data_IF_566733931452
#
_entry.id   IF_566733931452
#
_cell.length_a   1.000
_cell.length_b   1.000
_cell.length_c   1.000
_cell.angle_alpha   90.00
_cell.angle_beta   90.00
_cell.angle_gamma   90.00
#
_symmetry.space_group_name_H-M   'P 1'
#
loop_
_entity.id
_entity.type
_entity.pdbx_description
1 polymer ?
#
# COMPACT_ATOMS: atom_id res chain seq x y z
N UNK A 1 20.64 23.44 16.90
CA UNK A 1 20.95 21.89 16.28
C UNK A 1 20.38 20.79 16.60
N UNK A 2 19.91 20.22 17.09
CA UNK A 2 18.13 19.19 17.79
C UNK A 2 17.11 19.12 16.49
N UNK A 3 16.68 20.71 16.23
CA UNK A 3 15.54 20.51 14.79
C UNK A 3 16.50 20.53 13.44
N UNK A 4 17.48 20.92 13.48
CA UNK A 4 18.32 20.57 12.09
C UNK A 4 18.71 19.11 11.80
N UNK A 5 19.22 17.82 12.71
CA UNK A 5 19.22 16.61 13.02
C UNK A 5 18.13 15.84 12.56
N UNK A 6 16.62 16.38 13.45
CA UNK A 6 15.64 15.51 12.99
C UNK A 6 14.67 15.85 11.53
N UNK A 7 15.38 16.88 11.31
CA UNK A 7 14.78 17.20 9.77
C UNK A 7 15.73 16.53 8.69
N UNK A 8 16.50 16.18 9.28
CA UNK A 8 18.20 15.57 7.94
C UNK A 8 17.63 13.63 8.21
N UNK A 9 16.96 13.51 9.32
CA UNK A 9 16.84 12.33 9.81
C UNK A 9 15.24 11.84 9.13
N UNK A 10 14.25 12.84 8.70
CA UNK A 10 13.13 12.87 8.24
C UNK A 10 13.37 12.64 6.50
N UNK A 11 14.34 13.51 6.32
CA UNK A 11 14.94 13.78 4.55
C UNK A 11 15.40 11.94 3.99
N UNK A 12 16.18 11.67 5.23
CA UNK A 12 16.18 9.96 4.78
C UNK A 12 15.38 9.19 4.71
N UNK A 13 14.27 9.21 5.68
CA UNK A 13 13.62 8.24 5.97
C UNK A 13 12.53 8.16 5.09
N UNK A 14 12.18 9.52 4.23
CA UNK A 14 10.86 10.03 3.46
C UNK A 14 11.43 9.40 1.94
N UNK A 15 12.90 9.37 1.94
CA UNK A 15 13.38 8.96 0.45
C UNK A 15 13.62 7.64 0.07
N UNK A 16 14.01 6.79 1.56
CA UNK A 16 14.11 5.33 1.40
C UNK A 16 12.80 5.01 1.67
N UNK A 17 11.82 5.27 2.44
CA UNK A 17 10.64 4.69 2.12
C UNK A 17 10.29 4.87 0.87
N UNK A 18 9.95 6.26 0.48
CA UNK A 18 9.62 5.98 -1.36
C UNK A 18 10.25 5.27 -2.13
N UNK A 19 11.86 4.76 -2.33
CA UNK A 19 12.37 3.89 -2.69
C UNK A 19 11.55 2.59 -2.59
N UNK A 20 11.57 2.39 -1.52
CA UNK A 20 10.96 0.60 -0.74
C UNK A 20 9.47 0.86 -1.89
N UNK A 21 8.52 1.67 -1.58
CA UNK A 21 7.23 1.51 -1.88
C UNK A 21 7.56 1.61 -3.90
N UNK A 22 8.08 2.46 -4.52
CA UNK A 22 8.17 2.43 -5.65
C UNK A 22 9.09 1.30 -6.44
N UNK A 23 9.55 0.39 -5.32
CA UNK A 23 10.55 -0.68 -5.68
C UNK A 23 11.51 -0.67 -6.74
N UNK A 24 12.18 0.57 -6.15
CA UNK A 24 13.79 0.89 -6.52
C UNK A 24 14.57 0.47 -5.70
N UNK A 25 14.13 -0.65 -5.06
CA UNK A 25 14.92 -1.30 -4.31
C UNK A 25 15.30 -3.01 -4.51
N UNK A 26 16.25 -3.81 -4.95
CA UNK A 26 16.61 -5.40 -4.78
C UNK A 26 16.02 -5.72 -3.61
N UNK A 27 15.10 -6.31 -3.25
CA UNK A 27 14.28 -7.10 -2.18
C UNK A 27 15.02 -8.44 -1.73
N UNK A 28 15.97 -8.75 -2.52
CA UNK A 28 16.81 -9.99 -2.27
C UNK A 28 18.03 -9.65 -1.67
N UNK A 29 18.47 -8.12 -1.53
CA UNK A 29 19.81 -7.81 -1.00
C UNK A 29 19.03 -6.82 0.18
N UNK A 30 20.25 -6.91 1.08
CA UNK A 30 20.72 -6.84 2.35
C UNK A 30 20.79 -4.68 2.12
N UNK A 31 20.26 -4.31 3.20
CA UNK A 31 20.59 -2.70 2.81
C UNK A 31 21.45 -2.47 3.28
N UNK A 32 22.05 -1.44 3.21
CA UNK A 32 23.27 -0.90 3.55
C UNK A 32 23.07 0.26 3.53
N UNK A 33 23.76 0.53 5.09
CA UNK A 33 23.77 2.36 5.61
C UNK A 33 24.57 2.87 4.55
N UNK A 34 25.65 2.68 4.28
CA UNK A 34 26.83 3.47 3.65
C UNK A 34 26.49 3.94 2.13
N UNK A 35 25.76 2.73 1.76
CA UNK A 35 24.89 3.08 0.08
C UNK A 35 24.40 4.45 0.41
N UNK A 36 23.23 4.51 1.26
CA UNK A 36 22.18 5.46 1.16
C UNK A 36 22.88 6.93 2.00
N UNK A 37 24.07 6.75 3.07
CA UNK A 37 25.06 7.77 3.10
C UNK A 37 25.42 8.32 1.60
N UNK A 38 25.95 7.84 1.52
CA UNK A 38 26.39 8.00 0.21
C UNK A 38 25.76 8.57 -0.88
N UNK A 39 24.59 8.16 -1.17
CA UNK A 39 23.82 8.80 -2.28
C UNK A 39 22.89 10.01 -1.75
N UNK A 40 22.89 9.92 -0.31
CA UNK A 40 21.97 10.92 0.29
C UNK A 40 23.14 12.60 0.31
N UNK A 41 24.22 11.95 0.57
CA UNK A 41 25.43 12.91 0.94
C UNK A 41 25.03 13.43 2.67
N UNK A 42 24.79 12.31 3.31
CA UNK A 42 24.40 12.27 5.00
C UNK A 42 25.68 11.44 5.53
N UNK A 43 25.96 11.50 6.62
CA UNK A 43 26.47 11.31 7.64
C UNK A 43 25.82 9.59 8.06
N UNK A 44 25.93 8.33 8.46
CA UNK A 44 25.90 7.66 8.78
C UNK A 44 24.10 7.45 9.66
N UNK A 45 24.68 8.28 10.91
CA UNK A 45 23.32 8.62 11.99
C UNK A 45 22.27 8.54 11.58
N UNK A 46 21.74 9.59 10.96
CA UNK A 46 20.40 10.16 10.34
C UNK A 46 20.06 8.61 9.54
N UNK A 47 20.88 7.99 8.50
CA UNK A 47 20.12 7.22 7.86
C UNK A 47 19.68 5.86 8.69
N UNK A 48 20.90 5.49 9.54
CA UNK A 48 20.87 4.74 10.67
C UNK A 48 19.22 4.62 11.21
N UNK A 49 19.15 6.16 11.99
CA UNK A 49 17.58 6.47 12.47
C UNK A 49 16.44 6.30 10.98
N UNK A 50 16.49 6.73 9.85
CA UNK A 50 15.55 6.58 9.41
C UNK A 50 14.92 4.64 9.35
N UNK A 51 16.58 3.73 9.36
CA UNK A 51 16.00 2.30 8.91
C UNK A 51 15.23 2.38 9.97
N UNK A 52 15.77 2.71 11.62
CA UNK A 52 15.43 2.14 12.37
C UNK A 52 13.80 2.69 12.90
N UNK A 53 13.43 3.70 12.11
CA UNK A 53 11.86 4.40 11.99
C UNK A 53 11.41 3.17 10.97
N UNK A 54 11.76 2.92 10.12
CA UNK A 54 11.20 2.01 8.96
C UNK A 54 10.93 0.74 9.21
N UNK A 55 11.90 0.17 10.31
CA UNK A 55 11.80 -1.37 10.59
C UNK A 55 10.52 -0.91 12.20
N UNK A 56 10.66 -0.10 12.20
CA UNK A 56 9.18 -0.01 13.78
C UNK A 56 7.88 0.09 12.63
N UNK A 57 7.85 0.77 11.59
CA UNK A 57 6.59 0.53 10.42
C UNK A 57 6.26 -0.78 9.93
N UNK A 58 7.21 -1.71 10.15
CA UNK A 58 7.64 -3.11 9.51
C UNK A 58 7.73 -2.88 7.83
N UNK A 59 8.01 -1.94 7.22
CA UNK A 59 8.60 -2.21 6.06
C UNK A 59 9.97 -2.57 5.77
N UNK A 60 11.16 -2.64 6.96
CA UNK A 60 12.09 -3.14 6.66
C UNK A 60 12.16 -4.42 8.14
N UNK A 61 13.24 -5.36 8.22
CA UNK A 61 13.16 -6.39 9.60
C UNK A 61 15.22 -5.76 9.24
N UNK A 62 15.14 -6.95 10.22
CA UNK A 62 16.41 -7.09 10.81
C UNK A 62 17.27 -8.80 10.90
N UNK A 63 17.93 -8.62 10.49
CA UNK A 63 18.51 -9.99 10.85
C UNK A 63 19.90 -10.20 11.27
N UNK A 64 20.22 -10.70 12.27
CA UNK A 64 21.71 -11.31 12.92
C UNK A 64 22.76 -10.85 11.84
N UNK A 65 23.77 -10.22 11.46
CA UNK A 65 24.75 -10.62 10.77
C UNK A 65 24.49 -10.33 9.58
N UNK A 66 23.40 -9.63 9.08
CA UNK A 66 22.94 -9.30 7.37
C UNK A 66 22.68 -7.91 7.50
N UNK A 67 21.99 -7.26 8.44
CA UNK A 67 21.67 -5.90 8.59
C UNK A 67 20.52 -5.64 8.55
N UNK A 68 19.76 -5.02 7.79
CA UNK A 68 18.61 -4.28 7.07
C UNK A 68 18.29 -4.73 6.15
N UNK A 69 16.97 -5.40 5.79
CA UNK A 69 16.51 -6.06 4.56
C UNK A 69 15.13 -5.41 4.66
N UNK A 70 14.67 -5.78 3.13
CA UNK A 70 13.19 -5.35 2.87
C UNK A 70 11.90 -6.17 3.30
N UNK A 71 10.95 -5.61 4.12
CA UNK A 71 9.79 -7.29 5.07
C UNK A 71 9.34 -8.01 4.05
N UNK A 72 9.77 -9.53 3.90
CA UNK A 72 8.84 -10.42 3.63
C UNK A 72 7.97 -11.01 4.66
N UNK A 73 6.35 -11.14 4.02
CA UNK A 73 5.39 -11.41 4.60
C UNK A 73 4.67 -12.90 4.10
N UNK A 74 4.12 -13.22 5.14
CA UNK A 74 3.10 -14.69 5.23
C UNK A 74 2.16 -14.53 4.51
N UNK A 75 1.48 -15.51 4.26
CA UNK A 75 0.13 -15.72 4.17
C UNK A 75 -0.56 -15.31 5.07
N UNK A 76 -0.51 -15.64 6.46
CA UNK A 76 -1.27 -15.22 7.23
C UNK A 76 -1.11 -13.89 7.50
N UNK A 77 0.30 -13.57 7.33
CA UNK A 77 0.96 -11.37 7.58
C UNK A 77 -0.44 -10.57 6.47
N UNK A 78 -0.37 -11.66 5.41
CA UNK A 78 -1.34 -11.00 4.09
C UNK A 78 -3.09 -11.27 4.38
N UNK A 79 -3.32 -12.40 4.64
CA UNK A 79 -4.72 -12.81 5.58
C UNK A 79 -5.15 -11.25 6.15
N UNK A 80 -4.35 -11.38 7.60
CA UNK A 80 -4.79 -10.31 8.50
C UNK A 80 -4.60 -8.57 7.92
N UNK A 81 -3.65 -8.46 7.28
CA UNK A 81 -3.56 -7.05 6.86
C UNK A 81 -5.28 -7.00 6.06
N UNK A 82 -5.68 -8.01 4.79
CA UNK A 82 -7.28 -7.91 4.23
C UNK A 82 -8.29 -7.69 5.69
N UNK A 83 -8.55 -9.03 6.50
CA UNK A 83 -9.15 -8.71 7.87
C UNK A 83 -9.26 -7.54 8.42
N UNK A 84 -8.15 -6.79 8.50
CA UNK A 84 -8.23 -5.23 9.02
C UNK A 84 -8.46 -4.43 8.23
N UNK A 85 -8.38 -4.49 6.96
CA UNK A 85 -8.64 -3.38 5.86
C UNK A 85 -10.23 -3.40 6.26
N UNK A 86 -10.91 -4.71 6.35
CA UNK A 86 -12.02 -5.48 5.90
C UNK A 86 -12.69 -5.05 6.92
N UNK A 87 -12.67 -4.89 8.50
CA UNK A 87 -13.07 -4.45 9.68
C UNK A 87 -13.11 -3.20 9.64
N UNK A 88 -12.15 -2.17 9.34
CA UNK A 88 -12.11 -0.46 9.45
C UNK A 88 -12.56 0.09 7.99
N UNK A 89 -12.09 -0.42 7.15
CA UNK A 89 -13.08 0.30 5.63
C UNK A 89 -14.44 -0.36 6.14
N UNK A 90 -15.07 -1.00 6.13
CA UNK A 90 -16.67 -1.33 6.21
C UNK A 90 -16.92 -0.40 7.63
N UNK A 91 -16.96 -0.46 8.61
CA UNK A 91 -16.90 0.00 9.57
C UNK A 91 -16.59 1.82 9.86
N UNK A 92 -15.94 1.71 8.52
CA UNK A 92 -15.80 4.07 8.28
C UNK A 92 -16.49 3.89 7.62
N UNK A 93 -17.71 3.45 6.22
CA UNK A 93 -18.52 3.91 5.83
C UNK A 93 -19.32 4.89 6.08
N UNK A 94 -20.20 4.89 7.15
CA UNK A 94 -20.77 5.97 7.53
C UNK A 94 -20.51 7.26 7.68
N UNK A 95 -19.22 7.36 8.07
CA UNK A 95 -18.98 8.66 8.46
C UNK A 95 -18.06 9.17 6.62
N UNK A 96 -17.67 8.27 5.60
CA UNK A 96 -17.52 8.59 4.26
C UNK A 96 -18.73 9.17 3.89
N UNK A 97 -19.67 8.55 3.83
CA UNK A 97 -21.27 8.97 3.37
C UNK A 97 -21.61 10.04 3.90
N UNK A 98 -21.19 10.40 4.85
CA UNK A 98 -22.17 11.51 6.08
C UNK A 98 -20.83 12.92 5.42
N UNK A 99 -19.77 12.43 4.72
CA UNK A 99 -18.89 13.30 4.62
C UNK A 99 -18.19 14.07 3.22
N UNK A 100 -18.72 13.01 2.50
CA UNK A 100 -18.57 12.85 1.20
C UNK A 100 -18.82 14.07 0.00
N UNK A 101 -18.22 14.90 -0.90
CA UNK A 101 -18.90 15.73 -1.45
C UNK A 101 -19.12 16.04 -2.35
N UNK A 102 -19.65 16.14 -3.50
CA UNK A 102 -19.76 16.53 -5.09
C UNK A 102 -18.17 16.26 -5.73
N UNK A 103 -17.39 17.30 -5.17
CA UNK A 103 -16.30 17.85 -5.67
C UNK A 103 -15.46 16.25 -5.44
N UNK A 104 -15.55 15.68 -3.79
CA UNK A 104 -14.68 14.36 -4.25
C UNK A 104 -15.28 13.21 -4.74
N UNK A 105 -16.63 12.93 -5.28
CA UNK A 105 -16.89 11.99 -6.13
C UNK A 105 -16.54 12.45 -7.91
N UNK A 106 -15.77 13.71 -8.19
CA UNK A 106 -15.50 13.92 -9.53
C UNK A 106 -14.24 13.63 -9.48
N UNK A 107 -13.65 14.09 -8.59
CA UNK A 107 -12.44 13.65 -8.07
C UNK A 107 -12.28 12.18 -8.67
N UNK A 108 -12.82 11.15 -7.81
CA UNK A 108 -12.93 9.78 -8.13
C UNK A 108 -13.15 9.16 -9.36
N UNK A 109 -14.16 10.14 -9.87
CA UNK A 109 -14.41 9.72 -11.31
C UNK A 109 -12.86 10.57 -11.95
N UNK A 110 -12.50 11.21 -12.45
CA UNK A 110 -11.14 11.48 -12.37
C UNK A 110 -10.09 10.51 -12.80
N UNK A 111 -9.92 10.09 -11.10
CA UNK A 111 -9.25 9.21 -10.77
C UNK A 111 -8.99 7.44 -11.34
N UNK A 112 -10.64 6.70 -11.84
CA UNK A 112 -10.77 5.81 -12.42
C UNK A 112 -10.30 6.10 -13.42
N UNK A 113 -10.84 7.31 -14.32
CA UNK A 113 -10.71 7.43 -15.83
C UNK A 113 -8.50 7.43 -15.67
N UNK A 114 -7.94 7.72 -15.52
CA UNK A 114 -6.45 7.68 -14.93
C UNK A 114 -6.36 6.60 -14.71
N UNK A 115 -6.82 5.42 -14.23
CA UNK A 115 -6.74 4.19 -13.82
C UNK A 115 -6.91 3.49 -15.43
N UNK A 116 -8.07 3.48 -15.91
CA UNK A 116 -8.46 2.87 -17.15
C UNK A 116 -7.44 3.12 -18.22
N UNK A 117 -6.89 4.50 -18.87
CA UNK A 117 -5.69 5.01 -19.33
C UNK A 117 -4.78 3.46 -18.83
N UNK A 118 -4.12 3.64 -17.66
CA UNK A 118 -2.96 2.64 -17.27
C UNK A 118 -2.90 1.59 -18.01
N UNK A 119 -4.14 0.52 -17.98
CA UNK A 119 -4.44 -0.59 -17.43
C UNK A 119 -4.72 -0.72 -19.25
N UNK A 120 -5.21 0.43 -20.35
CA UNK A 120 -4.76 0.43 -21.54
C UNK A 120 -3.42 -0.07 -22.59
N UNK A 121 -2.89 0.92 -21.60
CA UNK A 121 -1.29 1.27 -21.72
C UNK A 121 -0.84 -0.16 -21.83
N UNK A 122 -1.28 -0.58 -21.02
CA UNK A 122 -0.43 -2.26 -20.35
C UNK A 122 0.46 -1.70 -19.10
N UNK A 123 0.52 -0.60 -18.69
CA UNK A 123 1.19 -0.14 -17.13
C UNK A 123 0.12 -0.78 -15.91
N UNK A 124 0.54 -1.79 -15.43
CA UNK A 124 -0.22 -2.55 -14.45
C UNK A 124 0.22 -2.56 -13.21
N UNK A 125 1.54 -2.32 -12.87
CA UNK A 125 1.80 -2.25 -12.25
C UNK A 125 1.53 -0.77 -11.16
N UNK A 126 1.59 0.42 -12.41
CA UNK A 126 0.92 1.52 -12.08
C UNK A 126 -0.65 1.88 -11.67
N UNK A 127 -1.38 0.97 -12.51
CA UNK A 127 -2.76 0.91 -12.00
C UNK A 127 -3.02 -0.04 -10.94
N UNK A 128 -2.32 -0.82 -10.48
CA UNK A 128 -2.24 -1.80 -9.33
C UNK A 128 -2.04 -0.44 -7.78
N UNK A 129 -0.76 0.52 -8.11
CA UNK A 129 -0.21 1.46 -7.26
C UNK A 129 -1.80 2.66 -6.85
N UNK A 130 -1.98 3.27 -7.99
CA UNK A 130 -3.50 3.87 -8.23
C UNK A 130 -4.71 3.23 -7.75
N UNK A 131 -5.12 1.81 -7.60
CA UNK A 131 -6.19 0.61 -7.07
C UNK A 131 -6.17 0.76 -5.50
N UNK A 132 -4.72 0.79 -4.68
CA UNK A 132 -4.59 1.16 -3.63
C UNK A 132 -4.60 2.27 -3.14
N UNK A 133 -4.07 3.31 -3.94
CA UNK A 133 -4.39 4.74 -3.17
C UNK A 133 -5.69 5.51 -3.19
N UNK A 134 -6.69 4.83 -3.97
CA UNK A 134 -8.00 4.90 -4.14
C UNK A 134 -8.79 4.78 -3.16
N UNK A 135 -8.32 3.58 -2.07
CA UNK A 135 -8.95 2.91 -0.92
C UNK A 135 -8.25 4.23 -0.02
N UNK A 136 -7.26 4.58 0.22
CA UNK A 136 -6.34 5.77 0.95
C UNK A 136 -7.47 7.29 0.56
N UNK A 137 -7.59 7.59 -0.53
CA UNK A 137 -7.80 8.41 -0.72
C UNK A 137 -9.47 8.36 -0.51
N UNK A 138 -10.52 7.36 -0.46
CA UNK A 138 -12.01 7.02 0.19
C UNK A 138 -11.53 6.99 1.61
N UNK A 139 -10.84 6.36 2.19
CA UNK A 139 -10.35 6.07 3.65
C UNK A 139 -10.44 7.76 4.74
N UNK A 140 -9.62 8.93 4.05
CA UNK A 140 -9.32 10.02 4.21
C UNK A 140 -10.62 11.09 4.38
N UNK A 141 -12.01 10.76 4.05
CA UNK A 141 -13.43 11.46 4.06
C UNK A 141 -13.71 11.01 5.43
N UNK A 142 -13.37 9.86 5.39
CA UNK A 142 -13.98 9.69 7.43
C UNK A 142 -13.13 10.89 8.36
N UNK A 143 -12.75 11.44 8.21
CA UNK A 143 -11.73 12.62 9.04
C UNK A 143 -11.31 11.92 10.17
N UNK A 144 -10.86 10.87 10.30
CA UNK A 144 -10.50 9.82 11.21
C UNK A 144 -9.42 9.72 11.01
N UNK A 145 -8.57 10.56 12.03
CA UNK A 145 -6.53 10.17 11.77
C UNK A 145 -6.01 8.99 11.87
N UNK A 146 -6.24 8.52 13.39
CA UNK A 146 -6.25 7.11 13.71
C UNK A 146 -6.65 5.79 12.74
N UNK A 147 -7.83 6.05 12.19
CA UNK A 147 -7.86 5.02 11.26
C UNK A 147 -7.68 5.27 10.27
N UNK A 148 -7.14 6.48 9.02
CA UNK A 148 -6.55 6.94 7.83
C UNK A 148 -4.85 6.70 8.18
N UNK A 149 -4.65 7.33 9.52
CA UNK A 149 -2.85 6.62 9.97
C UNK A 149 -2.81 4.89 9.49
N UNK A 150 -3.51 4.23 10.61
CA UNK A 150 -3.68 2.90 10.74
C UNK A 150 -3.77 2.02 9.18
N UNK A 151 -4.51 2.51 8.40
CA UNK A 151 -5.01 1.68 7.06
C UNK A 151 -4.06 2.33 6.25
N UNK A 152 -3.49 3.73 6.14
CA UNK A 152 -2.33 4.06 5.39
C UNK A 152 -1.23 2.83 5.64
N UNK A 153 -0.46 2.74 6.99
CA UNK A 153 0.22 1.62 7.42
C UNK A 153 0.42 0.26 6.96
N UNK A 154 -1.20 -0.24 6.96
CA UNK A 154 -1.78 -1.62 6.36
C UNK A 154 -1.72 -1.53 4.82
N UNK A 155 -1.60 -0.50 3.84
CA UNK A 155 -1.37 -0.64 2.39
C UNK A 155 -0.01 -0.49 2.12
N UNK A 156 0.58 0.52 2.63
CA UNK A 156 2.20 0.08 2.49
C UNK A 156 2.92 -1.11 2.29
N UNK A 157 2.24 -1.99 3.33
CA UNK A 157 2.55 -3.45 3.51
C UNK A 157 1.93 -3.86 2.54
N UNK A 158 0.72 -4.20 1.68
CA UNK A 158 0.25 -4.51 0.70
C UNK A 158 0.90 -4.28 -0.62
N UNK A 159 1.08 -2.82 -1.04
CA UNK A 159 2.52 -2.45 -1.82
C UNK A 159 3.42 -3.35 -1.76
N UNK A 160 4.32 -3.48 -0.72
CA UNK A 160 5.03 -4.37 -0.40
C UNK A 160 4.95 -6.62 -0.97
N UNK A 161 3.58 -6.68 -0.30
CA UNK A 161 2.97 -8.19 -1.09
C UNK A 161 2.67 -7.98 -2.70
N UNK A 162 2.62 -6.63 -3.19
CA UNK A 162 1.99 -6.61 -4.45
C UNK A 162 3.08 -7.18 -5.52
N UNK A 163 4.68 -6.55 -5.06
CA UNK A 163 5.84 -6.51 -5.88
C UNK A 163 6.17 -7.83 -6.00
N UNK A 164 5.77 -8.65 -4.70
CA UNK A 164 6.23 -10.19 -4.50
C UNK A 164 5.18 -11.35 -5.56
N UNK A 165 4.28 -10.79 -6.05
CA UNK A 165 2.85 -11.63 -6.83
C UNK A 165 2.57 -10.67 -7.91
N UNK A 166 3.52 -10.94 -9.09
CA UNK A 166 3.54 -9.99 -10.48
C UNK A 166 1.87 -10.15 -10.70
N UNK A 167 0.64 -9.47 -10.57
CA UNK A 167 -0.87 -9.37 -10.53
C UNK A 167 -1.10 -8.75 -11.47
N UNK A 168 -0.99 -9.47 -13.13
CA UNK A 168 -1.11 -8.80 -14.05
C UNK A 168 -2.92 -8.31 -14.56
N UNK A 169 -3.62 -9.45 -13.81
CA UNK A 169 -4.96 -9.96 -14.02
C UNK A 169 -5.81 -9.28 -12.88
N UNK A 170 -5.31 -8.70 -11.65
CA UNK A 170 -6.04 -8.00 -10.53
C UNK A 170 -6.66 -6.73 -11.02
N UNK A 171 -5.94 -6.23 -12.01
CA UNK A 171 -5.86 -4.62 -11.80
C UNK A 171 -7.62 -4.62 -12.98
N UNK A 172 -7.52 -5.37 -13.90
CA UNK A 172 -9.31 -5.15 -14.11
C UNK A 172 -10.53 -5.17 -13.55
N UNK A 173 -10.34 -6.62 -12.88
CA UNK A 173 -11.39 -6.44 -11.66
C UNK A 173 -11.74 -5.42 -10.56
N UNK A 174 -10.43 -5.50 -10.34
CA UNK A 174 -10.14 -4.36 -8.96
C UNK A 174 -10.84 -2.89 -9.81
N UNK A 175 -11.03 -2.69 -10.77
CA UNK A 175 -11.03 -1.09 -11.50
C UNK A 175 -12.58 -0.90 -11.33
N UNK A 176 -13.46 -2.69 -11.85
CA UNK A 176 -14.44 -2.58 -11.79
C UNK A 176 -15.48 -2.65 -10.26
N UNK A 177 -14.49 -3.24 -9.91
CA UNK A 177 -15.23 -3.04 -7.77
C UNK A 177 -14.97 -1.56 -7.47
N UNK A 178 -13.97 -0.98 -7.91
CA UNK A 178 -14.00 0.41 -7.61
C UNK A 178 -14.88 1.40 -8.29
N UNK A 179 -15.75 0.93 -9.42
CA UNK A 179 -16.66 1.82 -10.01
C UNK A 179 -18.18 1.48 -9.40
N UNK A 180 -18.43 0.68 -9.04
CA UNK A 180 -19.26 0.01 -8.13
C UNK A 180 -18.94 0.86 -7.20
N UNK A 181 -17.92 0.95 -6.16
CA UNK A 181 -18.05 1.93 -5.11
C UNK A 181 -18.19 3.50 -5.47
N UNK A 182 -17.84 4.34 -6.79
CA UNK A 182 -18.12 5.13 -7.18
C UNK A 182 -19.13 5.66 -6.82
N UNK A 183 -20.34 4.50 -7.88
CA UNK A 183 -21.52 4.42 -7.73
C UNK A 183 -22.34 4.76 -6.62
N UNK A 184 -21.68 4.05 -5.66
CA UNK A 184 -22.44 3.89 -4.36
C UNK A 184 -21.68 5.77 -3.33
N UNK A 185 -20.86 6.15 -3.75
CA UNK A 185 -20.45 7.25 -3.11
C UNK A 185 -21.62 8.86 -4.20
N UNK A 186 -21.06 8.15 -5.40
CA UNK A 186 -22.30 9.55 -5.98
C UNK A 186 -23.99 9.20 -6.04
N UNK A 187 -24.41 8.22 -5.27
CA UNK A 187 -25.77 7.77 -4.86
C UNK A 187 -26.01 8.31 -3.01
N UNK A 188 -24.90 8.27 -2.58
CA UNK A 188 -24.89 8.27 -1.12
C UNK A 188 -25.58 7.15 -0.24
N UNK A 189 -25.25 6.09 -1.40
CA UNK A 189 -26.21 4.43 -0.65
C UNK A 189 -24.89 4.16 0.32
N UNK A 190 -25.08 4.10 1.55
CA UNK A 190 -24.70 3.57 2.45
C UNK A 190 -24.46 1.86 2.45
N UNK A 191 -25.23 1.38 2.21
CA UNK A 191 -25.84 -0.15 2.40
C UNK A 191 -25.04 -0.53 0.75
N UNK A 192 -24.65 0.08 -0.13
CA UNK A 192 -24.30 -0.44 -1.69
C UNK A 192 -22.82 -0.12 -1.13
N UNK A 193 -22.26 1.21 -0.54
CA UNK A 193 -21.05 1.55 -0.12
C UNK A 193 -20.57 0.33 0.64
N UNK A 194 -20.96 0.17 1.62
CA UNK A 194 -20.76 -0.81 2.80
C UNK A 194 -20.49 -2.28 1.76
N UNK A 195 -21.36 -2.96 1.22
CA UNK A 195 -21.63 -4.13 0.70
C UNK A 195 -20.04 -4.05 -0.17
N UNK A 196 -20.27 -2.81 -1.28
CA UNK A 196 -19.07 -3.26 -2.48
C UNK A 196 -17.36 -3.14 -2.16
N UNK A 197 -17.54 -2.56 -0.51
CA UNK A 197 -16.20 -2.29 -0.06
C UNK A 197 -15.63 -3.60 0.40
N UNK A 198 -16.50 -4.30 1.10
CA UNK A 198 -16.48 -5.70 1.67
C UNK A 198 -16.38 -7.04 0.78
N UNK A 199 -17.13 -6.58 -0.38
CA UNK A 199 -17.02 -7.55 -1.28
C UNK A 199 -15.43 -7.24 -2.21
N UNK A 200 -15.37 -6.03 -2.58
CA UNK A 200 -13.81 -5.95 -3.00
C UNK A 200 -13.03 -6.15 -2.37
N UNK A 201 -12.50 -6.29 -0.81
CA UNK A 201 -11.99 -6.97 -0.15
C UNK A 201 -11.90 -7.67 0.03
N UNK A 202 -12.92 -9.09 0.31
CA UNK A 202 -12.72 -10.31 0.28
C UNK A 202 -12.59 -10.82 -1.16
N UNK A 203 -12.82 -10.36 -2.20
CA UNK A 203 -11.92 -10.58 -3.88
C UNK A 203 -10.64 -10.47 -3.89
N UNK A 204 -9.80 -9.28 -3.48
CA UNK A 204 -8.58 -8.70 -3.68
C UNK A 204 -7.79 -10.07 -2.78
N UNK A 205 -8.34 -10.10 -1.21
CA UNK A 205 -7.83 -10.95 -0.37
C UNK A 205 -7.17 -12.27 -0.93
N UNK A 206 -8.59 -13.25 -1.83
CA UNK A 206 -8.68 -14.48 -2.37
C UNK A 206 -7.93 -14.53 -3.48
N UNK A 207 -7.65 -13.24 -4.12
CA UNK A 207 -6.85 -13.29 -5.33
C UNK A 207 -5.40 -13.15 -5.03
N UNK A 208 -4.94 -12.45 -4.44
CA UNK A 208 -3.56 -12.07 -3.87
C UNK A 208 -3.22 -13.40 -3.09
N UNK A 209 -3.98 -14.20 -2.57
CA UNK A 209 -3.50 -15.56 -1.69
C UNK A 209 -3.44 -16.29 -2.59
N UNK A 210 -4.28 -16.28 -3.38
CA UNK A 210 -4.26 -18.05 -4.96
C UNK A 210 -2.64 -17.33 -5.36
N UNK A 211 -2.16 -16.32 -5.86
CA UNK A 211 -1.28 -15.92 -6.52
C UNK A 211 0.09 -16.29 -5.56
N UNK A 212 -0.11 -15.83 -4.48
CA UNK A 212 0.70 -15.58 -3.51
C UNK A 212 1.71 -17.26 -3.30
N UNK A 213 0.36 -18.19 -3.10
CA UNK A 213 0.56 -19.58 -2.98
C UNK A 213 1.17 -20.75 -4.41
N UNK A 214 0.98 -19.55 -5.73
CA UNK A 214 1.46 -20.38 -6.77
C UNK A 214 2.94 -20.01 -7.28
N UNK A 215 3.09 -18.58 -6.92
CA UNK A 215 4.72 -18.40 -6.47
C UNK A 215 5.45 -19.10 -5.99
N UNK A 216 5.04 -19.60 -4.77
CA UNK A 216 5.46 -19.90 -3.66
C UNK A 216 6.07 -21.60 -4.34
N UNK A 217 5.15 -21.97 -4.68
CA UNK A 217 5.23 -23.34 -5.84
C UNK A 217 6.17 -23.40 -6.29
N UNK A 218 6.30 -22.16 -7.31
CA UNK A 218 7.48 -22.55 -8.26
C UNK A 218 8.47 -21.99 -7.74
N UNK A 219 8.48 -21.55 -6.45
CA UNK A 219 10.28 -21.33 -5.79
C UNK A 219 10.95 -22.59 -5.82
N UNK A 220 9.72 -23.24 -5.01
CA UNK A 220 10.07 -24.78 -4.50
C UNK A 220 10.86 -26.03 -5.88
N UNK A 221 10.44 -25.63 -7.05
CA UNK A 221 10.00 -26.84 -7.74
C UNK A 221 11.38 -25.93 -9.06
N UNK A 222 12.44 -25.04 -8.55
CA UNK A 222 13.59 -24.56 -9.29
C UNK A 222 14.71 -24.71 -8.35
N UNK A 223 15.40 -26.45 -8.78
CA UNK A 223 16.83 -26.31 -8.15
C UNK A 223 17.83 -25.62 -7.90
#
# INVERSE_FOLDING_TARGET
MKDLRENVGLIAYQYIKRKILQNEIDFRQGLKEEDFSRELGLSRTPVREAFIMLEKEGLLARSLGKGFYVQNFSMKDIYDFYEFRQILETASTKYIIANVTDKDVDEFSNFLQKVDIMIQKGRMGEALAAGLEFHIKIIEICQNELIINSLRNCYEKLILVSYSVHQLDASYKSAEEHRKMHSALKSRDLGKLQEYINDHIVNARDRTLKIFNEHKKNLYFHP
#
